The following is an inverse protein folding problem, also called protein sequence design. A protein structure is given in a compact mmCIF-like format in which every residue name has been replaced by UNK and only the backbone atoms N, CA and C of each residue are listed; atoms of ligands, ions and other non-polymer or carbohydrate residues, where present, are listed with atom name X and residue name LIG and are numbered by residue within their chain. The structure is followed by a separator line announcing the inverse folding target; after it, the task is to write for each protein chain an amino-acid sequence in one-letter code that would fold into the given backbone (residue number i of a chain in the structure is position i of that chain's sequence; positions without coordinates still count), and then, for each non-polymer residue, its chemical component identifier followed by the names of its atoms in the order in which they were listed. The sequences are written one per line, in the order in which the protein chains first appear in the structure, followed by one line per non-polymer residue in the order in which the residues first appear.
data_IF_402110906979
#
_entry.id   IF_402110906979
#
_cell.length_a   1.000
_cell.length_b   1.000
_cell.length_c   1.000
_cell.angle_alpha   90.00
_cell.angle_beta   90.00
_cell.angle_gamma   90.00
#
_symmetry.space_group_name_H-M   'P 1'
#
loop_
_entity.id
_entity.type
_entity.pdbx_description
1 polymer ?
#
# COMPACT_ATOMS: atom_id res chain seq x y z
N UNK A 1 21.53 20.10 -64.77
CA UNK A 1 19.89 19.32 -63.57
C UNK A 1 20.86 18.89 -62.52
N UNK A 2 19.59 18.46 -61.50
CA UNK A 2 20.09 19.37 -60.36
C UNK A 2 21.04 19.32 -59.42
N UNK A 3 21.58 20.29 -58.84
CA UNK A 3 22.62 19.79 -57.93
C UNK A 3 22.17 19.18 -56.44
N UNK A 4 22.99 18.33 -55.99
CA UNK A 4 22.79 17.53 -54.97
C UNK A 4 22.54 18.49 -53.97
N UNK A 5 21.08 18.67 -53.13
CA UNK A 5 21.06 19.17 -52.04
C UNK A 5 21.86 18.95 -50.67
N UNK A 6 23.01 19.14 -50.19
CA UNK A 6 23.73 19.00 -49.16
C UNK A 6 23.27 19.59 -48.11
N UNK A 7 22.72 18.71 -47.13
CA UNK A 7 21.64 18.88 -45.91
C UNK A 7 22.83 19.77 -45.43
N UNK A 8 22.41 21.47 -44.95
CA UNK A 8 22.90 22.60 -44.21
C UNK A 8 23.20 21.80 -42.86
N UNK A 9 24.46 21.93 -42.30
CA UNK A 9 24.65 21.49 -41.18
C UNK A 9 23.76 21.74 -39.75
N UNK A 10 23.75 21.39 -39.21
CA UNK A 10 22.80 22.03 -38.15
C UNK A 10 23.54 21.76 -37.37
N UNK A 11 23.84 23.47 -35.95
CA UNK A 11 24.56 23.64 -34.81
C UNK A 11 23.79 22.83 -33.62
N UNK A 12 24.66 21.83 -32.46
CA UNK A 12 24.49 20.74 -31.74
C UNK A 12 23.10 21.81 -31.30
N UNK A 13 23.55 22.98 -30.72
CA UNK A 13 21.89 23.83 -30.13
C UNK A 13 20.98 23.74 -30.90
N UNK A 14 20.84 23.63 -32.18
CA UNK A 14 19.56 23.45 -33.21
C UNK A 14 19.27 22.36 -32.74
N UNK A 15 19.85 20.73 -33.42
CA UNK A 15 19.57 19.59 -32.81
C UNK A 15 18.98 19.41 -32.12
N UNK A 16 19.45 19.81 -30.87
CA UNK A 16 19.05 19.71 -29.55
C UNK A 16 17.39 20.63 -29.41
N UNK A 17 17.12 21.70 -29.54
CA UNK A 17 15.97 22.45 -29.95
C UNK A 17 15.18 21.57 -30.21
N UNK A 18 15.66 20.92 -31.53
CA UNK A 18 14.55 20.70 -32.59
C UNK A 18 13.98 19.04 -31.92
N UNK A 19 14.95 18.77 -31.14
CA UNK A 19 14.41 17.01 -30.46
C UNK A 19 13.71 17.72 -29.70
N UNK A 20 14.12 18.43 -28.57
CA UNK A 20 12.99 18.88 -27.62
C UNK A 20 11.70 19.38 -28.26
N UNK A 21 11.71 20.41 -29.37
CA UNK A 21 10.15 20.44 -29.79
C UNK A 21 9.12 19.27 -30.17
N UNK A 22 10.37 18.25 -31.05
CA UNK A 22 9.56 16.80 -30.99
C UNK A 22 8.52 16.29 -30.23
N UNK A 23 9.97 16.00 -29.12
CA UNK A 23 9.33 15.49 -28.16
C UNK A 23 8.26 15.72 -27.45
N UNK A 24 8.27 16.98 -27.17
CA UNK A 24 7.26 17.81 -26.28
C UNK A 24 5.59 17.93 -26.91
N UNK A 25 6.13 17.89 -28.54
CA UNK A 25 4.77 18.29 -29.40
C UNK A 25 3.66 16.38 -29.43
N UNK A 26 5.04 15.33 -29.59
CA UNK A 26 4.53 14.56 -29.88
C UNK A 26 4.06 13.37 -28.65
N UNK A 27 4.66 13.62 -27.58
CA UNK A 27 4.94 12.89 -26.22
C UNK A 27 3.66 13.65 -25.56
N UNK A 28 3.37 14.70 -25.38
CA UNK A 28 2.57 15.51 -24.68
C UNK A 28 3.07 15.74 -22.96
N UNK A 29 1.70 15.35 -22.46
CA UNK A 29 1.67 14.94 -20.78
C UNK A 29 1.61 13.36 -20.91
N UNK A 30 1.79 12.83 -20.35
CA UNK A 30 2.04 11.34 -19.91
C UNK A 30 2.29 10.85 -18.76
N UNK A 31 1.44 9.54 -18.83
CA UNK A 31 2.38 8.91 -17.30
C UNK A 31 3.28 7.40 -17.28
N UNK A 32 3.72 7.56 -16.48
CA UNK A 32 4.87 6.09 -16.90
C UNK A 32 5.36 6.14 -15.33
N UNK A 33 5.06 4.75 -15.74
CA UNK A 33 5.27 3.53 -14.50
C UNK A 33 6.70 3.30 -14.67
N UNK A 34 7.36 3.41 -13.01
CA UNK A 34 8.92 2.49 -12.96
C UNK A 34 9.10 2.63 -11.57
N UNK A 35 10.31 1.75 -11.11
CA UNK A 35 11.01 1.78 -9.85
C UNK A 35 11.30 2.84 -10.14
N UNK A 36 11.73 3.51 -8.43
CA UNK A 36 12.20 4.52 -7.86
C UNK A 36 13.91 3.94 -8.17
N UNK A 37 14.86 4.60 -8.63
CA UNK A 37 16.51 4.49 -8.26
C UNK A 37 16.70 5.90 -8.51
N UNK A 38 18.09 5.69 -6.98
CA UNK A 38 18.95 6.89 -7.15
C UNK A 38 18.09 8.34 -6.61
N UNK A 39 17.25 7.94 -5.62
CA UNK A 39 16.31 9.35 -5.26
C UNK A 39 17.54 10.35 -4.55
N UNK A 40 17.55 10.96 -5.40
CA UNK A 40 18.37 12.41 -4.56
C UNK A 40 17.40 13.58 -4.22
N UNK A 41 17.65 13.92 -3.04
CA UNK A 41 17.23 15.69 -2.50
C UNK A 41 17.72 16.17 -2.01
N UNK A 42 18.80 16.99 -3.07
CA UNK A 42 19.41 18.52 -2.64
C UNK A 42 19.07 19.20 -1.92
N UNK A 43 19.69 20.25 -1.09
CA UNK A 43 19.23 21.43 -0.38
C UNK A 43 18.13 22.45 -1.47
N UNK A 44 18.30 22.35 -2.54
CA UNK A 44 17.64 23.53 -3.20
C UNK A 44 16.15 22.87 -3.00
N UNK A 45 15.93 21.93 -2.75
CA UNK A 45 14.02 21.00 -2.69
C UNK A 45 13.48 20.91 -3.82
N UNK A 46 14.65 20.44 -4.88
CA UNK A 46 14.20 20.04 -6.08
C UNK A 46 14.49 17.69 -5.51
N UNK A 47 13.69 17.14 -6.25
CA UNK A 47 13.95 15.81 -6.36
C UNK A 47 14.28 15.12 -7.78
N UNK A 48 15.55 14.32 -7.42
CA UNK A 48 15.61 13.83 -8.78
C UNK A 48 15.81 12.29 -8.65
N UNK A 49 15.37 11.90 -9.33
CA UNK A 49 15.54 9.96 -9.31
C UNK A 49 15.30 9.60 -10.64
N UNK A 50 15.42 8.06 -10.58
CA UNK A 50 15.75 7.40 -12.17
C UNK A 50 14.15 6.71 -11.61
N UNK A 51 13.35 6.73 -12.68
CA UNK A 51 12.33 5.77 -13.05
C UNK A 51 13.09 4.34 -13.74
N UNK A 52 13.17 3.17 -13.50
CA UNK A 52 13.63 2.38 -14.18
C UNK A 52 12.74 1.10 -14.65
N UNK A 53 12.71 0.12 -15.50
CA UNK A 53 11.65 -1.15 -16.21
C UNK A 53 13.24 -2.19 -16.16
N UNK A 54 12.35 -3.37 -16.52
CA UNK A 54 13.46 -4.51 -16.89
C UNK A 54 14.22 -3.90 -18.02
N UNK A 55 13.93 -3.37 -19.08
CA UNK A 55 14.62 -2.84 -20.22
C UNK A 55 15.44 -1.23 -20.74
N UNK A 56 14.94 -0.67 -19.23
CA UNK A 56 15.32 0.73 -19.86
C UNK A 56 15.12 1.83 -18.35
N UNK A 57 15.43 2.45 -18.73
CA UNK A 57 15.61 4.12 -17.25
C UNK A 57 15.32 4.93 -17.76
N UNK A 58 14.66 5.99 -17.37
CA UNK A 58 14.13 7.26 -17.44
C UNK A 58 14.66 8.26 -16.37
N UNK A 59 15.15 9.06 -16.84
CA UNK A 59 15.23 10.38 -15.53
C UNK A 59 14.67 11.53 -15.67
N UNK A 60 13.73 11.19 -14.28
CA UNK A 60 13.15 12.18 -13.55
C UNK A 60 13.59 13.32 -12.63
N UNK A 61 12.81 14.62 -13.15
CA UNK A 61 13.27 15.87 -12.29
C UNK A 61 11.46 16.55 -11.38
N UNK A 62 11.75 16.46 -10.27
CA UNK A 62 10.57 16.80 -9.75
C UNK A 62 11.21 18.29 -9.08
N UNK A 63 10.06 19.36 -9.81
CA UNK A 63 10.74 21.01 -9.00
C UNK A 63 9.94 21.18 -8.21
N UNK A 64 10.44 21.84 -6.79
CA UNK A 64 9.93 22.45 -5.60
C UNK A 64 9.06 22.74 -5.27
N UNK A 65 8.38 23.74 -6.25
CA UNK A 65 6.82 23.90 -6.69
C UNK A 65 5.62 23.08 -6.56
N UNK A 66 6.62 21.70 -6.97
CA UNK A 66 5.40 20.31 -7.07
C UNK A 66 5.79 19.28 -5.90
N UNK A 67 6.94 18.97 -5.38
CA UNK A 67 7.50 18.10 -4.38
C UNK A 67 6.89 18.34 -3.44
N UNK A 68 6.64 19.95 -2.79
CA UNK A 68 5.43 20.00 -1.41
C UNK A 68 4.26 19.45 -1.52
N UNK A 69 3.88 19.26 -2.83
CA UNK A 69 2.46 18.25 -2.91
C UNK A 69 2.38 16.93 -3.05
N UNK A 70 3.29 16.26 -2.89
CA UNK A 70 4.07 14.77 -2.99
C UNK A 70 4.00 14.36 -1.69
N UNK A 71 2.88 13.62 -1.00
CA UNK A 71 2.64 12.93 -0.01
C UNK A 71 3.32 11.20 0.36
N UNK A 72 3.47 10.91 -1.08
CA UNK A 72 3.87 9.95 -1.18
C UNK A 72 5.15 9.74 -0.95
N UNK A 73 5.88 8.72 0.72
CA UNK A 73 7.69 8.16 0.51
C UNK A 73 7.71 8.00 -0.83
N UNK A 74 8.63 8.75 -1.04
CA UNK A 74 9.47 8.03 -2.48
C UNK A 74 11.10 7.59 -2.11
N UNK A 75 11.17 6.34 -1.65
CA UNK A 75 12.18 5.25 -1.33
C UNK A 75 12.60 5.22 -2.93
N UNK A 76 14.54 4.76 -2.76
CA UNK A 76 14.54 3.52 -3.96
C UNK A 76 14.21 2.36 -3.59
N UNK A 77 13.87 1.79 -5.25
CA UNK A 77 13.00 0.36 -4.69
C UNK A 77 11.25 0.08 -4.58
N UNK A 78 10.70 1.58 -4.50
CA UNK A 78 8.93 2.21 -4.92
C UNK A 78 9.01 1.56 -5.94
N UNK A 79 8.18 1.17 -6.37
CA UNK A 79 7.27 1.31 -7.71
C UNK A 79 6.21 2.28 -7.83
N UNK A 80 6.55 3.41 -8.59
CA UNK A 80 5.79 4.36 -8.57
C UNK A 80 4.65 4.96 -10.40
N UNK A 81 3.88 5.81 -10.64
CA UNK A 81 3.35 5.99 -11.00
C UNK A 81 3.52 7.54 -11.40
N UNK A 82 4.43 8.23 -11.98
CA UNK A 82 4.58 9.47 -12.51
C UNK A 82 3.75 10.29 -13.53
N UNK A 83 3.20 11.41 -13.29
CA UNK A 83 2.51 12.05 -14.67
C UNK A 83 3.85 13.23 -14.62
N UNK A 84 4.06 13.30 -16.13
CA UNK A 84 4.63 14.77 -16.29
C UNK A 84 4.42 14.61 -17.76
N UNK A 85 6.14 15.57 -18.44
CA UNK A 85 6.32 16.06 -19.69
C UNK A 85 7.70 15.62 -20.17
N UNK A 86 7.72 14.88 -21.10
CA UNK A 86 9.39 14.58 -21.50
C UNK A 86 10.05 15.76 -21.88
N UNK A 87 10.95 15.84 -21.93
CA UNK A 87 11.92 17.13 -22.16
C UNK A 87 13.10 17.11 -21.92
N UNK A 88 14.23 17.83 -23.16
CA UNK A 88 15.69 17.54 -23.14
C UNK A 88 16.35 18.56 -22.36
N UNK A 89 17.10 18.96 -21.63
CA UNK A 89 18.29 19.41 -21.02
C UNK A 89 19.07 20.47 -21.86
N UNK A 90 18.70 21.24 -22.84
CA UNK A 90 19.19 21.82 -24.12
C UNK A 90 20.53 22.00 -23.70
N UNK A 91 21.30 22.42 -22.63
CA UNK A 91 22.73 22.35 -22.43
C UNK A 91 23.62 21.39 -22.56
N UNK A 92 23.10 20.32 -22.27
CA UNK A 92 23.30 18.63 -21.65
C UNK A 92 23.17 17.67 -22.68
N UNK A 93 21.69 18.05 -23.42
CA UNK A 93 21.10 16.86 -24.03
C UNK A 93 20.36 16.19 -23.38
N UNK A 94 20.57 15.92 -22.42
CA UNK A 94 20.15 14.94 -21.17
C UNK A 94 18.40 14.75 -21.24
N UNK A 95 18.03 13.65 -21.81
CA UNK A 95 16.82 13.01 -21.61
C UNK A 95 16.20 13.05 -20.09
N UNK A 96 14.87 13.89 -19.82
CA UNK A 96 14.37 13.75 -18.81
C UNK A 96 13.02 13.70 -18.84
N UNK A 97 12.17 13.17 -17.74
CA UNK A 97 10.64 13.44 -17.80
C UNK A 97 10.57 14.37 -16.57
N UNK A 98 9.81 15.62 -16.84
CA UNK A 98 9.64 16.75 -15.74
C UNK A 98 8.57 16.32 -14.93
N UNK A 99 8.32 15.90 -13.86
CA UNK A 99 7.40 15.67 -12.75
C UNK A 99 6.38 16.06 -12.43
N UNK A 100 5.18 16.33 -12.83
CA UNK A 100 3.93 17.22 -12.21
C UNK A 100 3.31 16.06 -10.99
N UNK A 101 3.36 15.19 -11.26
CA UNK A 101 2.52 14.32 -10.14
C UNK A 101 3.02 13.43 -9.90
N UNK A 102 3.20 12.59 -8.79
CA UNK A 102 3.33 10.86 -7.98
C UNK A 102 2.26 10.43 -7.23
N UNK A 103 2.17 8.95 -8.10
CA UNK A 103 1.63 8.34 -6.93
C UNK A 103 1.91 7.07 -6.98
N UNK A 104 1.95 6.21 -5.48
CA UNK A 104 2.50 5.07 -5.47
C UNK A 104 2.08 4.03 -6.27
N UNK A 105 2.56 3.47 -7.19
CA UNK A 105 1.86 1.98 -7.97
C UNK A 105 1.61 1.04 -7.31
N UNK A 106 1.17 0.51 -7.29
CA UNK A 106 0.09 -0.83 -6.53
C UNK A 106 -1.10 0.08 -5.67
N UNK A 107 -1.21 0.75 -5.06
CA UNK A 107 -2.20 1.41 -4.63
C UNK A 107 -3.52 1.63 -5.14
N UNK A 108 -3.47 1.59 -6.19
CA UNK A 108 -4.71 1.65 -7.43
C UNK A 108 -5.20 0.56 -7.65
N UNK A 109 -4.13 -0.53 -7.57
CA UNK A 109 -4.50 -1.51 -8.46
C UNK A 109 -4.94 -2.50 -6.98
N UNK A 110 -4.13 -2.38 -5.92
CA UNK A 110 -4.84 -3.18 -4.49
C UNK A 110 -6.08 -2.71 -4.58
N UNK A 111 -6.25 -1.61 -4.75
CA UNK A 111 -7.65 -0.87 -3.87
C UNK A 111 -8.85 -1.06 -4.64
N UNK A 112 -8.54 -1.09 -6.27
CA UNK A 112 -9.24 -2.17 -7.15
C UNK A 112 -9.60 -3.19 -7.28
N UNK A 113 -8.39 -3.88 -6.98
CA UNK A 113 -8.52 -5.42 -6.58
C UNK A 113 -9.24 -6.18 -5.28
N UNK A 114 -9.30 -5.09 -3.91
CA UNK A 114 -9.66 -4.82 -2.85
C UNK A 114 -11.58 -4.17 -3.19
N UNK A 115 -12.03 -3.51 -3.64
CA UNK A 115 -13.36 -3.11 -4.10
C UNK A 115 -14.12 -4.10 -4.61
N UNK A 116 -13.35 -5.04 -5.96
CA UNK A 116 -13.81 -5.97 -6.18
C UNK A 116 -14.17 -7.09 -5.73
N UNK A 117 -13.16 -7.31 -4.50
CA UNK A 117 -13.38 -8.45 -3.88
C UNK A 117 -14.59 -8.15 -2.71
N UNK A 118 -14.70 -6.61 -2.42
CA UNK A 118 -15.46 -6.15 -1.39
C UNK A 118 -16.68 -6.72 -1.98
N UNK A 119 -17.09 -6.11 -3.10
CA UNK A 119 -18.50 -6.12 -4.20
C UNK A 119 -18.92 -8.11 -4.09
N UNK A 120 -17.83 -8.39 -4.38
CA UNK A 120 -18.31 -9.87 -4.60
C UNK A 120 -18.55 -10.35 -3.35
N UNK A 121 -17.81 -10.25 -2.19
CA UNK A 121 -18.41 -10.93 -0.79
C UNK A 121 -19.47 -10.09 -0.11
N UNK A 122 -19.58 -8.81 -0.71
CA UNK A 122 -21.06 -8.45 0.19
C UNK A 122 -22.24 -8.99 -0.77
N UNK A 123 -21.79 -9.58 -2.38
CA UNK A 123 -22.97 -10.19 -3.19
C UNK A 123 -23.34 -11.76 -3.09
N UNK A 124 -22.07 -11.98 -1.84
CA UNK A 124 -22.47 -13.69 -1.57
C UNK A 124 -23.16 -14.13 -0.25
N UNK A 125 -23.21 -12.32 0.40
CA UNK A 125 -23.92 -12.04 1.91
C UNK A 125 -22.93 -12.56 3.36
N UNK A 126 -21.29 -12.81 2.47
CA UNK A 126 -20.26 -12.58 4.03
C UNK A 126 -19.90 -11.45 4.90
N UNK A 127 -20.61 -10.22 4.39
CA UNK A 127 -20.44 -9.65 5.62
C UNK A 127 -22.27 -9.44 6.52
N UNK A 128 -23.14 -10.39 5.96
CA UNK A 128 -24.43 -10.37 7.10
C UNK A 128 -23.80 -10.93 8.01
N UNK A 129 -22.55 -11.04 8.68
CA UNK A 129 -22.22 -12.02 10.08
C UNK A 129 -23.13 -10.98 11.22
N UNK A 130 -24.50 -11.32 12.05
CA UNK A 130 -25.08 -11.21 12.99
C UNK A 130 -24.98 -11.68 14.16
N UNK A 131 -23.90 -12.12 14.49
CA UNK A 131 -23.82 -13.32 15.42
C UNK A 131 -23.78 -12.30 17.06
N UNK A 132 -24.75 -13.17 17.57
CA UNK A 132 -24.57 -11.80 19.35
C UNK A 132 -23.35 -12.07 19.88
N UNK A 133 -22.48 -10.82 20.07
CA UNK A 133 -21.37 -10.83 20.68
C UNK A 133 -21.51 -10.56 22.04
N UNK A 134 -20.90 -11.81 22.90
CA UNK A 134 -20.99 -12.00 24.60
C UNK A 134 -20.81 -10.88 25.41
N UNK A 135 -21.64 -10.32 25.30
CA UNK A 135 -21.87 -8.73 26.54
C UNK A 135 -21.58 -9.24 28.29
N UNK A 136 -20.85 -8.37 29.23
CA UNK A 136 -19.34 -8.87 29.02
C UNK A 136 -18.81 -10.41 28.72
N UNK A 137 -17.69 -10.43 28.06
CA UNK A 137 -17.00 -12.11 27.42
C UNK A 137 -16.60 -12.46 28.99
N UNK A 138 -16.68 -14.00 28.64
CA UNK A 138 -15.73 -14.41 29.74
C UNK A 138 -14.80 -14.76 29.31
N UNK A 139 -14.09 -15.21 28.32
CA UNK A 139 -12.97 -15.11 27.86
C UNK A 139 -12.65 -14.82 26.62
N UNK A 140 -12.03 -13.88 26.60
CA UNK A 140 -11.55 -13.12 24.95
C UNK A 140 -10.13 -13.64 24.60
N UNK A 141 -10.23 -14.11 23.63
CA UNK A 141 -8.82 -14.83 23.04
C UNK A 141 -8.65 -13.91 21.61
N UNK A 142 -7.58 -13.55 21.75
CA UNK A 142 -6.62 -11.97 21.11
C UNK A 142 -6.02 -12.45 20.29
N UNK A 143 -5.78 -12.76 18.91
CA UNK A 143 -4.93 -13.02 17.77
C UNK A 143 -4.34 -11.70 17.31
N UNK A 144 -3.12 -11.64 18.32
CA UNK A 144 -1.76 -10.57 17.72
C UNK A 144 -0.55 -10.90 17.87
N UNK A 145 0.41 -10.04 17.47
CA UNK A 145 1.70 -10.07 17.94
C UNK A 145 2.09 -10.40 19.25
N UNK A 146 2.75 -10.74 20.45
CA UNK A 146 3.23 -10.71 21.56
C UNK A 146 3.76 -9.38 21.68
N UNK A 147 4.38 -8.12 20.68
CA UNK A 147 5.21 -7.31 21.43
C UNK A 147 4.70 -5.83 21.21
N UNK A 148 3.61 -6.23 20.08
CA UNK A 148 2.58 -5.51 19.92
C UNK A 148 1.99 -4.41 20.86
N UNK A 149 2.10 -2.93 20.33
CA UNK A 149 1.15 -1.77 21.10
C UNK A 149 -0.37 -2.31 21.59
N UNK A 150 -1.37 -2.83 20.61
CA UNK A 150 -2.16 -2.95 20.35
C UNK A 150 -2.56 -4.31 21.78
N UNK A 151 -2.31 -4.71 22.26
CA UNK A 151 -2.27 -6.36 22.63
C UNK A 151 -2.16 -5.46 24.47
N UNK A 152 -0.99 -4.61 24.31
CA UNK A 152 -1.33 -3.79 25.86
C UNK A 152 -2.36 -2.49 26.05
N UNK A 153 -2.73 -2.08 25.02
CA UNK A 153 -4.03 -1.37 24.88
C UNK A 153 -5.28 -2.07 25.40
N UNK A 154 -5.48 -3.08 24.69
CA UNK A 154 -6.48 -4.24 25.34
C UNK A 154 -6.39 -5.22 26.27
N UNK A 155 -5.29 -5.23 26.83
CA UNK A 155 -5.12 -5.23 28.26
C UNK A 155 -5.50 -4.52 28.99
N UNK A 156 -4.70 -3.08 29.12
CA UNK A 156 -5.36 -1.50 29.44
C UNK A 156 -6.70 -1.72 30.22
N UNK A 157 -7.21 -2.00 28.57
CA UNK A 157 -8.60 -1.39 28.81
C UNK A 157 -9.72 -2.34 29.57
N UNK A 158 -9.52 -3.66 29.56
CA UNK A 158 -10.16 -4.95 30.02
C UNK A 158 -9.97 -4.88 31.38
N UNK A 159 -8.80 -4.32 32.02
CA UNK A 159 -8.53 -4.58 33.59
C UNK A 159 -8.92 -3.53 33.88
N UNK A 160 -9.43 -2.46 33.35
CA UNK A 160 -10.34 -1.48 34.10
C UNK A 160 -11.44 -1.39 34.13
N UNK A 161 -11.92 -2.35 32.86
CA UNK A 161 -13.49 -2.28 32.56
C UNK A 161 -14.22 -3.38 33.07
N UNK A 162 -13.27 -4.60 32.77
CA UNK A 162 -14.06 -6.00 32.83
C UNK A 162 -12.82 -7.35 33.49
N UNK A 163 -12.21 -6.85 34.61
CA UNK A 163 -11.21 -7.35 35.61
C UNK A 163 -11.52 -9.15 35.91
N UNK A 164 -12.13 -9.47 35.28
CA UNK A 164 -12.71 -10.65 35.64
C UNK A 164 -12.73 -11.30 34.01
N UNK A 165 -12.44 -10.92 33.34
CA UNK A 165 -12.73 -11.31 31.58
C UNK A 165 -11.11 -12.47 31.90
N UNK A 166 -11.40 -13.48 31.49
CA UNK A 166 -9.91 -14.53 31.01
C UNK A 166 -9.33 -13.90 29.88
N UNK A 167 -8.51 -13.46 29.57
CA UNK A 167 -7.61 -13.03 28.19
C UNK A 167 -7.09 -14.00 28.07
N UNK A 168 -7.47 -14.62 26.82
CA UNK A 168 -5.47 -15.84 25.95
C UNK A 168 -4.99 -15.13 24.93
N UNK A 169 -3.92 -14.65 25.12
CA UNK A 169 -2.81 -14.14 23.95
C UNK A 169 -2.72 -15.48 23.02
N UNK A 170 -3.11 -15.37 21.65
CA UNK A 170 -2.42 -16.17 20.65
C UNK A 170 -1.40 -15.44 19.25
N UNK A 171 -0.27 -15.90 19.87
CA UNK A 171 0.66 -15.27 19.08
C UNK A 171 0.72 -15.77 17.62
N UNK A 172 0.32 -14.89 16.78
CA UNK A 172 0.23 -15.04 15.66
C UNK A 172 0.90 -13.53 14.72
N UNK A 173 1.90 -13.79 13.81
CA UNK A 173 2.25 -12.78 12.29
C UNK A 173 0.84 -11.80 12.43
N UNK A 174 0.70 -10.25 12.38
CA UNK A 174 -0.18 -9.36 12.57
C UNK A 174 0.55 -8.60 11.10
N UNK A 175 1.30 -9.04 10.05
CA UNK A 175 1.62 -7.97 8.73
C UNK A 175 2.27 -9.26 8.44
N UNK A 176 3.02 -8.82 6.77
CA UNK A 176 3.60 -9.30 5.97
C UNK A 176 2.73 -10.77 5.12
N UNK A 177 3.64 -11.57 4.51
CA UNK A 177 2.48 -12.83 3.55
C UNK A 177 2.03 -13.89 4.73
N UNK A 178 2.32 -13.98 5.78
CA UNK A 178 2.18 -15.06 6.67
C UNK A 178 1.17 -14.84 7.40
N UNK A 179 0.73 -13.80 7.67
CA UNK A 179 -0.52 -13.24 8.66
C UNK A 179 -1.81 -13.84 8.23
N UNK A 180 -2.46 -13.96 7.52
CA UNK A 180 -3.23 -14.38 6.51
C UNK A 180 -3.43 -15.98 6.92
N UNK A 181 -2.81 -16.86 6.30
CA UNK A 181 -2.66 -17.85 6.60
C UNK A 181 -2.41 -18.80 8.00
N UNK A 182 -1.74 -17.50 9.17
CA UNK A 182 -1.44 -17.63 10.63
C UNK A 182 -2.83 -17.48 11.05
N UNK A 183 -3.12 -16.94 10.57
CA UNK A 183 -4.94 -16.23 11.33
C UNK A 183 -6.13 -17.13 11.04
N UNK A 184 -6.03 -17.59 9.93
CA UNK A 184 -6.79 -18.60 9.33
C UNK A 184 -6.83 -19.98 10.53
N UNK A 185 -5.45 -20.00 10.54
CA UNK A 185 -5.33 -21.58 10.61
C UNK A 185 -5.48 -21.42 12.48
N UNK A 186 -5.17 -20.25 13.17
CA UNK A 186 -5.35 -19.73 14.64
C UNK A 186 -7.09 -20.27 14.70
N UNK A 187 -8.09 -19.26 13.55
CA UNK A 187 -9.17 -19.64 13.79
C UNK A 187 -9.80 -20.95 14.06
N UNK A 188 -8.93 -21.62 12.91
CA UNK A 188 -9.37 -22.95 12.50
C UNK A 188 -9.68 -24.14 13.89
N UNK A 189 -7.93 -23.75 14.76
CA UNK A 189 -7.78 -24.48 16.36
C UNK A 189 -8.61 -23.83 16.90
N UNK A 190 -9.24 -22.36 17.23
CA UNK A 190 -10.07 -22.42 18.16
C UNK A 190 -11.54 -22.78 17.89
N UNK A 191 -11.61 -22.75 16.53
CA UNK A 191 -13.41 -23.44 16.48
C UNK A 191 -13.32 -24.74 16.59
N UNK A 192 -12.51 -25.68 16.16
CA UNK A 192 -11.90 -27.22 17.18
C UNK A 192 -12.00 -27.30 18.70
N UNK A 193 -11.82 -25.99 19.34
CA UNK A 193 -11.79 -26.72 20.82
C UNK A 193 -13.63 -26.50 21.18
N UNK A 194 -13.20 -27.53 22.10
CA UNK A 194 -15.27 -27.92 22.80
C UNK A 194 -15.22 -27.52 24.05
N UNK A 195 -13.88 -26.66 24.58
CA UNK A 195 -14.08 -26.15 25.95
C UNK A 195 -14.32 -24.53 25.94
N UNK A 196 -14.89 -23.97 24.64
CA UNK A 196 -14.62 -22.74 24.32
C UNK A 196 -16.09 -23.04 23.79
N UNK A 197 -16.78 -21.46 24.47
CA UNK A 197 -18.43 -21.29 24.34
C UNK A 197 -18.87 -20.33 23.70
N UNK A 198 -19.62 -20.11 22.53
CA UNK A 198 -19.87 -19.01 21.63
C UNK A 198 -20.45 -17.98 22.18
N UNK A 199 -21.35 -18.48 23.37
CA UNK A 199 -22.61 -17.70 24.09
C UNK A 199 -21.58 -16.57 25.12
N UNK A 200 -19.85 -17.03 25.80
CA UNK A 200 -19.01 -16.63 26.36
C UNK A 200 -18.06 -15.98 26.43
N UNK A 201 -17.54 -16.76 24.83
CA UNK A 201 -16.33 -16.65 24.36
C UNK A 201 -16.04 -15.80 23.20
N UNK A 202 -14.82 -14.83 23.08
CA UNK A 202 -15.03 -14.16 21.67
C UNK A 202 -13.77 -13.81 21.33
N UNK A 203 -13.57 -13.89 19.98
CA UNK A 203 -12.30 -14.03 19.00
C UNK A 203 -12.04 -12.31 19.17
N UNK A 204 -10.89 -11.74 19.60
CA UNK A 204 -10.37 -10.43 19.06
C UNK A 204 -8.94 -10.66 18.09
N UNK A 205 -9.01 -10.07 16.94
CA UNK A 205 -8.03 -9.93 15.94
C UNK A 205 -7.69 -8.51 15.89
N UNK A 206 -6.57 -8.33 16.79
CA UNK A 206 -6.06 -6.93 16.64
C UNK A 206 -4.59 -6.76 16.17
N UNK A 207 -4.49 -5.56 15.68
CA UNK A 207 -3.22 -5.16 15.32
C UNK A 207 -3.44 -3.50 15.30
N UNK A 208 -1.83 -2.21 16.23
CA UNK A 208 -1.80 -1.55 15.94
C UNK A 208 -2.17 -0.53 14.80
N UNK A 209 -1.66 0.68 14.45
CA UNK A 209 -1.21 1.74 13.08
C UNK A 209 -0.26 1.17 12.66
N UNK A 210 -0.16 0.99 11.00
CA UNK A 210 1.21 1.09 10.26
C UNK A 210 0.56 1.67 8.46
N UNK A 211 2.02 1.02 7.95
CA UNK A 211 1.12 1.34 6.16
C UNK A 211 0.08 0.66 5.89
N UNK A 212 -0.16 0.62 4.69
CA UNK A 212 -1.69 -0.10 4.41
C UNK A 212 -1.31 -1.22 3.65
N UNK A 213 0.14 -1.02 3.19
CA UNK A 213 0.87 -2.71 2.73
C UNK A 213 0.67 -3.63 3.76
N UNK A 214 1.01 -2.79 5.39
CA UNK A 214 1.41 -3.76 6.58
C UNK A 214 -0.01 -4.35 6.89
N UNK A 215 -1.06 -3.95 6.67
CA UNK A 215 -2.65 -3.88 6.69
C UNK A 215 -3.22 -4.64 5.79
N UNK A 216 -2.75 -5.16 4.64
CA UNK A 216 -2.69 -5.48 3.84
C UNK A 216 -3.53 -7.02 3.49
N UNK A 217 -2.85 -7.54 4.72
CA UNK A 217 -2.97 -9.19 4.96
C UNK A 217 -4.35 -9.24 5.74
N UNK A 218 -5.41 -8.28 5.91
CA UNK A 218 -5.95 -8.58 6.72
C UNK A 218 -7.14 -8.33 5.30
N UNK A 219 -7.18 -8.23 4.57
CA UNK A 219 -7.99 -8.16 3.34
C UNK A 219 -8.08 -9.25 2.56
N UNK A 220 -7.33 -10.20 2.91
CA UNK A 220 -7.49 -11.89 2.21
C UNK A 220 -8.94 -12.23 1.86
N UNK A 221 -9.28 -12.76 1.36
CA UNK A 221 -10.53 -13.53 0.71
C UNK A 221 -11.00 -14.81 1.89
N UNK A 222 -10.10 -15.54 1.69
CA UNK A 222 -9.96 -17.14 2.58
C UNK A 222 -10.16 -16.14 4.46
N UNK A 223 -9.00 -15.36 4.85
CA UNK A 223 -9.62 -14.46 5.94
C UNK A 223 -11.12 -14.27 6.38
N UNK A 224 -11.82 -13.60 5.01
CA UNK A 224 -12.64 -13.14 5.49
C UNK A 224 -14.01 -14.09 5.51
N UNK A 225 -13.71 -14.97 4.39
CA UNK A 225 -14.64 -16.10 4.84
C UNK A 225 -14.30 -17.25 5.80
N UNK A 226 -13.00 -17.23 6.29
CA UNK A 226 -12.89 -18.23 7.56
C UNK A 226 -13.75 -17.29 8.97
N UNK A 227 -13.52 -16.12 8.80
CA UNK A 227 -14.33 -15.15 9.51
C UNK A 227 -15.35 -15.21 9.65
N UNK A 228 -16.06 -15.13 8.51
CA UNK A 228 -17.70 -15.79 8.18
C UNK A 228 -18.24 -17.36 8.43
N UNK A 229 -17.32 -18.72 8.78
CA UNK A 229 -17.47 -19.32 9.02
C UNK A 229 -17.03 -19.77 10.37
N UNK A 230 -16.33 -18.96 11.44
CA UNK A 230 -16.39 -19.33 12.94
C UNK A 230 -17.51 -19.39 13.66
N UNK A 231 -17.52 -20.38 14.27
CA UNK A 231 -18.47 -20.64 15.64
C UNK A 231 -18.49 -19.22 16.74
N UNK A 232 -17.31 -19.14 16.56
CA UNK A 232 -17.06 -18.10 17.77
C UNK A 232 -17.21 -16.58 17.46
N UNK A 233 -18.22 -16.11 17.59
CA UNK A 233 -17.97 -14.18 17.47
C UNK A 233 -16.78 -13.30 17.15
N UNK A 234 -16.25 -13.03 16.21
CA UNK A 234 -14.83 -12.80 15.87
C UNK A 234 -15.37 -10.89 15.46
N UNK A 235 -14.18 -10.01 17.02
CA UNK A 235 -14.49 -8.40 16.41
C UNK A 235 -12.41 -8.77 15.62
N UNK A 236 -12.45 -7.26 15.07
CA UNK A 236 -11.63 -6.89 14.47
C UNK A 236 -11.28 -5.49 14.84
N UNK A 237 -10.39 -5.28 15.70
CA UNK A 237 -9.50 -3.59 15.99
C UNK A 237 -7.92 -3.72 15.41
N UNK A 238 -8.19 -3.50 13.93
CA UNK A 238 -7.14 -3.35 12.80
C UNK A 238 -7.28 -1.50 12.58
N UNK A 239 -6.48 -0.84 13.25
CA UNK A 239 -6.38 0.56 12.85
C UNK A 239 -5.36 1.27 11.86
N UNK A 240 -5.51 1.67 11.18
CA UNK A 240 -4.61 2.76 9.82
C UNK A 240 -3.85 3.81 10.89
N UNK A 241 -3.87 4.53 12.32
CA UNK A 241 -3.51 5.27 12.42
C UNK A 241 -3.23 5.37 14.05
N UNK A 242 -1.82 5.10 14.17
CA UNK A 242 -1.30 5.70 15.36
C UNK A 242 -1.74 6.89 15.85
N UNK A 243 -2.46 7.47 17.13
CA UNK A 243 -2.35 8.51 17.69
C UNK A 243 -0.79 9.39 18.07
#
# INVERSE_FOLDING_TARGET
MPGADTPSPLSVSEVNRRARQTLERDFGELWVEGELSGVSRPGSGHVYFTLKDDRAQLRCALFRNRARFVAAPMRDGDLVKVRGRLSIFEPRGDYQLIVEAVQAAGVGELLAAFERLKTRLAAEGVFANARPLPYPPRHLLVLSSPTGAAIRDVLAVLAARWPLAKVTLIPVPVQGREAAPALISALGLLNRQSALDPGRDAILITRGGGSLEDLWAFNDEHLARAIFHSRLPVMSAVGHEVD
#
